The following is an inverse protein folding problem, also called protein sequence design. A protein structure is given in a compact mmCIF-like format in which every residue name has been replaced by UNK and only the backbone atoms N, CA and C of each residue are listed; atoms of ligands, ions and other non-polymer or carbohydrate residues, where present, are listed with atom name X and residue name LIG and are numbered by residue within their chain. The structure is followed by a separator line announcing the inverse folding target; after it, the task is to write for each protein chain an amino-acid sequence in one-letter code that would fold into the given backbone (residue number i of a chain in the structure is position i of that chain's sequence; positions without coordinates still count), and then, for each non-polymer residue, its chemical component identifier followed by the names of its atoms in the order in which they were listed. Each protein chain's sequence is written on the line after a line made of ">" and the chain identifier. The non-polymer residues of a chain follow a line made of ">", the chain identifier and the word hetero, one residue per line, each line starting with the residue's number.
data_IF_562519963823
#
_entry.id   IF_562519963823
#
_cell.length_a   1.000
_cell.length_b   1.000
_cell.length_c   1.000
_cell.angle_alpha   90.00
_cell.angle_beta   90.00
_cell.angle_gamma   90.00
#
_symmetry.space_group_name_H-M   'P 1'
#
loop_
_entity.id
_entity.type
_entity.pdbx_description
1 polymer ?
#
# COMPACT_ATOMS: atom_id res chain seq x y z
N UNK A 1 -16.70 -2.60 9.72
CA UNK A 1 -17.31 -3.85 10.67
C UNK A 1 -15.73 -4.63 11.00
N UNK A 2 -14.90 -5.62 10.20
CA UNK A 2 -14.25 -6.63 10.10
C UNK A 2 -12.91 -5.55 10.54
N UNK A 3 -12.25 -4.47 9.48
CA UNK A 3 -11.20 -3.75 9.96
C UNK A 3 -11.23 -3.28 10.90
N UNK A 4 -12.42 -2.39 11.45
CA UNK A 4 -12.61 -1.79 12.87
C UNK A 4 -12.09 -3.11 13.88
N UNK A 5 -12.53 -4.05 13.99
CA UNK A 5 -11.92 -4.72 15.29
C UNK A 5 -10.47 -5.47 14.82
N UNK A 6 -10.16 -5.89 13.75
CA UNK A 6 -8.83 -6.17 12.95
C UNK A 6 -8.08 -4.86 13.90
N UNK A 7 -8.31 -3.63 13.80
CA UNK A 7 -7.40 -1.96 14.82
C UNK A 7 -7.83 -2.22 16.03
N UNK A 8 -8.68 -2.55 16.49
CA UNK A 8 -9.05 -2.90 17.75
C UNK A 8 -8.06 -3.71 18.87
N UNK A 9 -7.77 -4.82 18.02
CA UNK A 9 -7.11 -6.20 18.46
C UNK A 9 -5.83 -5.56 18.32
N UNK A 10 -5.12 -5.24 16.91
CA UNK A 10 -3.97 -4.70 17.00
C UNK A 10 -3.43 -3.58 18.28
N UNK A 11 -4.21 -2.57 18.37
CA UNK A 11 -3.79 -1.65 19.34
C UNK A 11 -3.89 -2.16 20.92
N UNK A 12 -4.78 -3.28 21.18
CA UNK A 12 -4.49 -4.09 22.33
C UNK A 12 -3.28 -5.03 22.11
N UNK A 13 -2.70 -5.41 21.19
CA UNK A 13 -1.28 -6.33 21.19
C UNK A 13 -0.21 -5.17 20.97
N UNK A 14 -0.10 -3.90 21.19
CA UNK A 14 0.73 -2.58 21.12
C UNK A 14 1.03 -2.72 19.62
N UNK A 15 0.23 -2.36 18.73
CA UNK A 15 0.37 -1.82 17.14
C UNK A 15 -0.50 -1.13 16.98
N UNK A 16 -0.17 -0.14 16.06
CA UNK A 16 -0.43 1.26 15.54
C UNK A 16 -1.26 0.99 13.78
N UNK A 17 -2.36 0.73 14.16
CA UNK A 17 -3.25 0.78 12.33
C UNK A 17 -3.06 2.19 12.00
N UNK A 18 -2.98 2.23 10.98
CA UNK A 18 -2.24 3.26 10.03
C UNK A 18 -3.53 2.66 8.47
N UNK A 19 -3.79 4.13 8.04
CA UNK A 19 -3.95 4.50 6.71
C UNK A 19 -2.65 4.98 5.84
N UNK A 20 -2.23 4.00 4.97
CA UNK A 20 -1.27 4.15 3.94
C UNK A 20 -0.82 2.70 3.13
N UNK A 21 0.30 3.42 2.43
CA UNK A 21 0.73 1.98 1.85
C UNK A 21 2.25 1.77 2.14
N UNK A 22 2.75 0.28 1.93
CA UNK A 22 4.38 0.28 2.01
C UNK A 22 4.57 -0.62 0.85
N UNK A 23 5.63 -0.18 0.46
CA UNK A 23 6.46 -0.89 -0.45
C UNK A 23 8.23 -1.23 -0.16
N UNK A 24 8.70 -2.28 -0.67
CA UNK A 24 9.79 -2.68 -0.44
C UNK A 24 10.21 -2.33 -2.32
N UNK A 25 11.19 -0.96 -2.50
CA UNK A 25 12.26 -1.04 -3.62
C UNK A 25 13.44 -1.33 -3.50
N UNK A 26 13.90 -2.02 -4.70
CA UNK A 26 15.39 -2.64 -4.93
C UNK A 26 15.71 -1.59 -6.19
N UNK A 27 16.93 -1.11 -6.16
CA UNK A 27 17.40 -0.06 -7.09
C UNK A 27 18.40 -1.07 -7.70
N UNK A 28 18.88 -0.87 -9.06
CA UNK A 28 19.38 -1.54 -10.01
C UNK A 28 20.78 -1.29 -9.34
N UNK A 29 21.50 -0.67 -8.73
CA UNK A 29 22.69 -0.64 -7.64
C UNK A 29 22.77 -1.84 -6.96
N UNK A 30 22.04 -2.59 -6.53
CA UNK A 30 21.13 -3.92 -5.16
C UNK A 30 20.46 -2.98 -4.18
N UNK A 31 20.62 -2.21 -3.35
CA UNK A 31 20.10 -1.32 -2.59
C UNK A 31 18.31 -1.60 -2.33
N UNK A 32 18.25 -1.90 -1.36
CA UNK A 32 16.86 -1.91 -1.17
C UNK A 32 16.40 -1.10 0.30
N UNK A 33 14.77 -0.51 0.06
CA UNK A 33 14.55 0.39 1.20
C UNK A 33 13.03 -0.16 1.14
N UNK A 34 12.41 -0.06 2.38
CA UNK A 34 11.50 0.05 2.52
C UNK A 34 10.26 1.50 3.15
N UNK A 35 9.99 1.87 2.16
CA UNK A 35 9.16 3.04 2.06
C UNK A 35 7.40 2.93 2.36
N UNK A 36 7.37 3.69 3.75
CA UNK A 36 5.90 3.64 3.84
C UNK A 36 5.30 5.23 3.37
N UNK A 37 4.31 5.30 2.87
CA UNK A 37 3.56 6.33 3.05
C UNK A 37 2.20 6.21 3.60
N UNK A 38 1.89 7.26 4.49
CA UNK A 38 1.12 7.48 5.27
C UNK A 38 0.01 8.78 5.28
N UNK A 39 -0.97 9.02 5.49
CA UNK A 39 -1.84 9.86 4.92
C UNK A 39 -3.85 9.69 4.64
N UNK A 40 -4.62 10.80 4.49
CA UNK A 40 -5.85 10.50 4.60
C UNK A 40 -6.33 9.92 3.25
N UNK A 41 -7.39 9.65 3.11
CA UNK A 41 -8.18 9.33 1.76
C UNK A 41 -7.95 10.96 0.70
N UNK A 42 -7.82 9.98 -0.27
CA UNK A 42 -7.24 11.46 -1.34
C UNK A 42 -5.98 12.06 -1.41
N UNK A 43 -4.92 11.73 -0.57
CA UNK A 43 -3.95 12.56 -0.34
C UNK A 43 -2.78 12.24 -1.29
N UNK A 44 -3.20 11.15 -2.09
CA UNK A 44 -2.48 10.75 -3.39
C UNK A 44 -1.35 9.32 -2.58
N UNK A 45 -1.57 8.46 -1.71
CA UNK A 45 -0.87 7.57 -1.76
C UNK A 45 -0.87 6.40 -2.65
N UNK A 46 -1.83 6.36 -3.61
CA UNK A 46 -1.77 5.01 -3.90
C UNK A 46 -1.50 6.03 -5.98
N UNK A 47 -1.51 7.05 -6.05
CA UNK A 47 -0.98 7.77 -7.09
C UNK A 47 0.72 8.23 -6.82
N UNK A 48 1.22 8.24 -5.84
CA UNK A 48 2.69 7.88 -5.35
C UNK A 48 3.24 6.80 -5.51
N UNK A 49 2.51 5.67 -5.54
CA UNK A 49 2.80 4.26 -5.41
C UNK A 49 3.09 4.13 -6.97
N UNK A 50 1.56 4.40 -8.04
CA UNK A 50 1.82 4.44 -9.43
C UNK A 50 3.12 5.38 -10.35
N UNK A 51 3.65 6.47 -9.49
CA UNK A 51 4.39 7.23 -9.95
C UNK A 51 5.55 6.42 -9.38
N UNK A 52 5.80 5.81 -8.70
CA UNK A 52 7.42 4.89 -8.11
C UNK A 52 7.19 3.81 -9.47
N UNK A 53 6.23 3.30 -9.60
CA UNK A 53 6.26 2.04 -10.77
C UNK A 53 6.94 2.93 -12.16
N UNK A 54 5.96 4.07 -12.38
CA UNK A 54 6.76 4.70 -13.49
C UNK A 54 7.98 5.12 -13.71
N UNK A 55 8.52 5.09 -12.58
CA UNK A 55 10.03 5.74 -12.25
C UNK A 55 10.66 4.33 -11.99
N UNK A 56 10.06 2.81 -12.32
CA UNK A 56 10.81 1.38 -12.08
C UNK A 56 11.68 1.26 -13.51
N UNK A 57 11.43 1.88 -14.42
CA UNK A 57 11.54 1.35 -15.34
C UNK A 57 13.64 2.22 -15.75
N UNK A 58 13.54 2.56 -15.09
CA UNK A 58 15.05 4.24 -15.20
C UNK A 58 15.61 3.87 -14.19
N UNK A 59 15.44 3.79 -12.86
CA UNK A 59 16.34 3.44 -11.46
C UNK A 59 16.08 1.91 -10.95
N UNK A 60 14.70 1.68 -11.00
CA UNK A 60 14.51 -0.15 -10.36
C UNK A 60 14.58 -0.95 -10.61
N UNK A 61 15.41 -1.77 -9.87
CA UNK A 61 15.59 -3.37 -10.28
C UNK A 61 13.93 -4.21 -10.23
N UNK A 62 13.69 -3.31 -9.25
CA UNK A 62 12.00 -4.60 -8.54
C UNK A 62 11.41 -3.65 -7.44
N UNK A 63 10.24 -3.15 -7.28
CA UNK A 63 9.29 -2.68 -6.55
C UNK A 63 8.32 -4.04 -5.85
N UNK A 64 8.06 -4.17 -5.17
CA UNK A 64 7.11 -5.45 -4.29
C UNK A 64 6.44 -4.46 -3.45
N UNK A 65 4.68 -4.21 -3.92
CA UNK A 65 4.05 -3.93 -3.04
C UNK A 65 3.94 -4.87 -1.37
N UNK A 66 4.21 -4.16 -0.25
CA UNK A 66 3.79 -4.85 0.82
C UNK A 66 2.29 -4.93 1.62
N UNK A 67 1.77 -3.96 1.51
CA UNK A 67 0.50 -3.26 1.60
C UNK A 67 0.27 -1.86 0.98
N UNK A 68 -1.11 -2.36 0.28
CA UNK A 68 -1.88 -0.79 -0.06
C UNK A 68 -3.22 -0.75 0.53
N UNK A 69 -3.52 0.72 1.45
CA UNK A 69 -4.84 0.93 1.80
C UNK A 69 -4.71 0.51 3.32
N UNK A 70 -4.29 -0.34 4.17
CA UNK A 70 -4.57 -0.45 5.29
C UNK A 70 -3.49 -1.63 5.89
N UNK A 71 -2.55 -0.94 7.02
CA UNK A 71 -1.57 -1.55 7.42
C UNK A 71 -1.55 -1.22 9.24
N UNK A 72 -0.21 -1.94 9.66
CA UNK A 72 0.09 -1.26 11.23
C UNK A 72 0.96 -1.41 11.17
N UNK A 73 1.90 -0.87 12.38
CA UNK A 73 3.31 -0.28 12.82
C UNK A 73 3.52 -1.01 13.97
N UNK A 74 4.30 -1.35 14.44
CA UNK A 74 4.61 -1.73 15.78
C UNK A 74 6.52 -1.56 15.61
N UNK A 75 6.39 -1.02 16.77
CA UNK A 75 7.94 -0.50 17.41
C UNK A 75 8.59 -1.70 17.90
N UNK A 76 9.69 -2.10 17.60
CA UNK A 76 10.04 -3.49 17.92
C UNK A 76 11.78 -3.37 18.19
N UNK A 77 12.49 -3.65 19.43
CA UNK A 77 13.87 -2.92 19.63
C UNK A 77 14.45 -1.87 18.90
N UNK A 78 13.52 -0.78 19.41
CA UNK A 78 13.61 0.56 19.13
C UNK A 78 13.65 1.02 17.40
N UNK A 79 12.74 0.10 16.45
CA UNK A 79 12.91 0.42 14.89
C UNK A 79 11.02 0.02 14.86
N UNK A 80 10.65 0.87 13.85
CA UNK A 80 9.54 0.32 13.58
C UNK A 80 9.53 -0.52 12.23
N UNK A 81 8.62 -1.60 12.42
CA UNK A 81 7.89 -2.48 11.56
C UNK A 81 6.72 -2.31 11.10
N UNK A 82 6.35 -2.74 9.48
CA UNK A 82 5.23 -2.20 8.93
C UNK A 82 4.86 -3.65 8.77
N UNK A 83 3.32 -4.20 8.93
CA UNK A 83 2.99 -5.40 8.92
C UNK A 83 1.57 -4.59 7.85
N UNK A 84 0.71 -5.80 6.62
CA UNK A 84 -0.45 -5.69 6.11
C UNK A 84 -1.40 -5.99 6.59
N UNK A 85 -2.60 -5.54 6.39
CA UNK A 85 -3.74 -5.92 6.90
C UNK A 85 -4.49 -6.92 6.20
N UNK A 86 -4.10 -7.08 5.01
CA UNK A 86 -4.81 -7.50 3.78
C UNK A 86 -3.84 -7.30 2.54
N UNK A 87 -4.21 -8.56 1.78
CA UNK A 87 -3.29 -8.81 0.69
C UNK A 87 -3.69 -7.88 -0.84
N UNK A 88 -4.51 -7.51 -0.31
CA UNK A 88 -5.49 -6.96 -1.79
C UNK A 88 -5.54 -5.56 -1.75
N UNK A 89 -5.52 -5.02 -3.12
CA UNK A 89 -5.94 -3.37 -3.14
C UNK A 89 -7.18 -3.01 -3.81
N UNK A 90 -7.60 -1.92 -3.63
CA UNK A 90 -9.19 -1.64 -4.08
C UNK A 90 -8.60 -0.04 -5.05
N UNK A 91 -8.43 -0.84 -5.90
CA UNK A 91 -8.46 0.03 -7.27
C UNK A 91 -9.91 0.75 -7.90
N UNK A 92 -10.02 1.88 -8.23
CA UNK A 92 -11.00 2.62 -9.09
C UNK A 92 -10.60 2.53 -10.43
N UNK A 93 -11.86 1.51 -10.93
CA UNK A 93 -11.68 1.77 -12.82
C UNK A 93 -11.50 2.58 -12.99
N UNK A 94 -12.20 3.76 -12.82
CA UNK A 94 -11.61 5.16 -13.41
C UNK A 94 -10.23 5.69 -13.71
N UNK A 95 -9.52 5.02 -12.81
CA UNK A 95 -8.12 5.37 -11.99
C UNK A 95 -7.08 4.23 -13.23
N UNK A 96 -7.71 2.92 -13.97
CA UNK A 96 -7.07 1.94 -14.07
C UNK A 96 -6.40 2.78 -16.32
N UNK A 97 -5.19 2.23 -16.11
CA UNK A 97 -4.53 2.37 -17.62
C UNK A 97 -5.11 1.74 -18.35
N UNK A 98 -5.69 1.59 -19.85
CA UNK A 98 -6.01 0.65 -20.55
C UNK A 98 -4.94 -0.58 -20.79
N UNK A 99 -5.66 -2.17 -20.37
CA UNK A 99 -4.80 -2.99 -20.56
C UNK A 99 -4.73 -3.18 -18.94
N UNK A 100 -3.88 -2.96 -17.90
CA UNK A 100 -3.86 -3.00 -16.86
C UNK A 100 -4.90 -4.38 -16.42
N UNK A 101 -6.44 -3.58 -16.51
CA UNK A 101 -7.79 -4.65 -15.83
C UNK A 101 -7.29 -6.25 -16.40
N UNK A 102 -6.69 -6.27 -18.05
CA UNK A 102 -7.03 -7.58 -18.61
C UNK A 102 -6.08 -7.93 -18.46
N UNK A 103 -4.57 -7.98 -17.37
CA UNK A 103 -3.75 -8.40 -16.82
C UNK A 103 -3.71 -9.37 -15.91
N UNK A 104 -5.00 -8.93 -14.92
CA UNK A 104 -5.38 -9.39 -13.22
C UNK A 104 -6.50 -9.80 -13.17
N UNK A 105 -7.09 -9.66 -14.59
CA UNK A 105 -8.80 -10.38 -14.34
C UNK A 105 -8.92 -11.82 -14.26
N UNK A 106 -8.17 -13.06 -14.19
CA UNK A 106 -8.05 -14.01 -13.77
C UNK A 106 -8.16 -14.35 -12.31
N UNK A 107 -7.24 -12.75 -11.81
CA UNK A 107 -7.48 -13.09 -9.94
C UNK A 107 -8.37 -11.62 -9.16
N UNK A 108 -8.79 -11.01 -9.79
CA UNK A 108 -9.73 -9.47 -9.74
C UNK A 108 -11.23 -9.77 -9.69
N UNK A 109 -11.31 -9.14 -8.27
CA UNK A 109 -12.96 -8.89 -8.22
C UNK A 109 -13.49 -8.18 -7.94
N UNK A 110 -14.71 -7.80 -9.16
CA UNK A 110 -15.16 -6.56 -9.75
C UNK A 110 -16.25 -6.53 -8.82
N UNK A 111 -16.43 -4.90 -8.03
CA UNK A 111 -17.26 -4.28 -7.22
C UNK A 111 -18.00 -3.53 -7.72
N UNK A 112 -19.55 -3.33 -7.82
CA UNK A 112 -20.40 -2.16 -8.45
C UNK A 112 -20.05 -1.73 -9.65
N UNK A 113 -19.32 -2.77 -10.75
CA UNK A 113 -19.51 -2.69 -12.20
C UNK A 113 -19.90 -1.61 -13.08
N UNK A 114 -21.29 -1.27 -12.69
CA UNK A 114 -22.39 -0.49 -13.45
C UNK A 114 -22.78 0.58 -12.59
N UNK A 115 -22.15 0.82 -11.51
CA UNK A 115 -22.28 2.32 -10.98
C UNK A 115 -21.20 3.31 -10.41
N UNK A 116 -21.49 4.56 -10.24
CA UNK A 116 -20.07 5.64 -10.49
C UNK A 116 -19.28 4.66 -8.81
N UNK A 117 -17.84 5.04 -9.06
CA UNK A 117 -17.12 4.11 -7.91
C UNK A 117 -16.95 3.22 -8.09
N UNK A 118 -17.40 2.43 -9.22
CA UNK A 118 -16.65 1.25 -9.84
C UNK A 118 -15.16 0.89 -9.09
N UNK A 119 -15.21 -0.30 -8.38
CA UNK A 119 -13.51 -0.87 -7.47
C UNK A 119 -13.33 -2.03 -8.21
N UNK A 120 -12.13 -2.30 -8.55
CA UNK A 120 -11.26 -3.58 -9.13
C UNK A 120 -10.30 -3.76 -7.37
N UNK A 121 -10.83 -4.75 -6.85
CA UNK A 121 -10.24 -5.31 -5.97
C UNK A 121 -8.99 -6.93 -7.04
N UNK A 122 -7.80 -6.78 -6.59
CA UNK A 122 -6.88 -7.40 -6.82
C UNK A 122 -5.71 -7.99 -5.72
N UNK A 123 -4.97 -9.10 -5.88
CA UNK A 123 -4.26 -9.43 -4.99
C UNK A 123 -2.93 -8.52 -5.35
N UNK A 124 -2.16 -7.92 -4.62
CA UNK A 124 -1.06 -7.17 -4.67
C UNK A 124 0.43 -7.41 -3.53
N UNK A 125 -0.07 -8.22 -2.70
CA UNK A 125 0.77 -9.09 -1.55
C UNK A 125 0.13 -10.70 -1.42
N UNK A 126 1.42 -10.91 -0.74
CA UNK A 126 1.11 -12.60 -0.39
C UNK A 126 1.07 -12.42 1.20
N UNK A 127 -0.09 -13.42 1.74
CA UNK A 127 -0.44 -13.44 3.06
C UNK A 127 1.31 -13.69 3.99
N UNK A 128 2.04 -14.35 3.28
CA UNK A 128 3.73 -14.03 4.06
C UNK A 128 3.82 -13.04 3.86
N UNK A 129 3.99 -11.62 3.08
CA UNK A 129 4.59 -10.71 3.62
C UNK A 129 3.84 -9.63 3.91
N UNK A 130 2.61 -9.73 4.25
CA UNK A 130 1.74 -8.80 5.12
C UNK A 130 1.84 -9.23 6.51
N UNK A 131 2.40 -10.13 6.61
CA UNK A 131 2.71 -11.24 7.97
C UNK A 131 4.23 -10.90 8.72
N UNK A 132 5.14 -10.76 7.66
CA UNK A 132 6.63 -11.17 8.07
C UNK A 132 7.19 -9.58 8.54
N UNK A 133 6.62 -8.87 8.70
CA UNK A 133 6.90 -7.12 9.17
C UNK A 133 8.42 -7.08 8.33
N UNK A 134 8.21 -5.65 7.84
CA UNK A 134 8.96 -4.68 7.17
C UNK A 134 9.57 -3.91 8.17
N UNK A 135 11.11 -3.77 8.33
CA UNK A 135 11.48 -2.71 9.14
C UNK A 135 11.41 -1.34 8.12
N UNK A 136 10.47 -0.21 8.41
CA UNK A 136 10.34 0.89 8.05
C UNK A 136 11.48 1.78 7.88
N UNK A 137 12.36 2.28 6.92
CA UNK A 137 13.52 2.53 6.66
C UNK A 137 13.05 3.98 6.10
N UNK A 138 11.98 4.34 5.54
CA UNK A 138 11.70 5.58 5.31
C UNK A 138 10.00 5.92 5.54
N UNK A 139 9.35 7.04 6.03
CA UNK A 139 8.08 7.16 6.08
C UNK A 139 8.36 8.33 5.76
N UNK A 140 7.42 8.61 4.47
CA UNK A 140 6.33 9.56 4.06
C UNK A 140 5.15 10.00 4.46
N UNK A 141 4.83 11.18 4.54
CA UNK A 141 3.67 12.28 4.90
C UNK A 141 2.81 12.70 4.09
N UNK A 142 1.96 11.73 2.87
CA UNK A 142 1.05 12.43 1.98
C UNK A 142 -0.30 13.78 2.40
N UNK A 143 0.04 14.45 2.19
CA UNK A 143 -0.96 15.69 2.18
C UNK A 143 -1.32 16.37 1.72
N UNK A 144 -3.15 16.33 1.16
CA UNK A 144 -3.63 17.72 0.40
C UNK A 144 -3.90 19.02 0.90
N UNK A 145 -3.27 19.40 2.31
CA UNK A 145 -3.18 20.76 2.35
C UNK A 145 -2.68 21.76 1.83
N UNK A 146 -3.02 22.79 0.98
CA UNK A 146 -2.17 23.56 -0.15
C UNK A 146 -0.70 24.60 0.30
N UNK A 147 -1.19 24.55 1.85
CA UNK A 147 0.24 25.64 2.65
C UNK A 147 1.00 25.04 3.65
N UNK A 148 1.90 24.42 3.36
CA UNK A 148 2.66 24.07 4.33
C UNK A 148 3.95 25.17 3.89
N UNK A 149 3.39 26.73 4.40
CA UNK A 149 4.42 27.78 4.53
C UNK A 149 5.40 27.38 5.71
#
# INVERSE_FOLDING_TARGET
>A
MILTLHNTRMIDKGFLPIHGAMVNITLKNGKTSNVAIVGDSGAGKSESLEAFRKLSEKYLKEMKIIFDDMGTFKIENGKVYGYGTETGAFVRLDDLENGFAFQAMDRAIFMNPNKVNARLLYPVSSYEDIMRGYKVDLLLYANNYENSK
#
